data_IF_897035347957
#
_entry.id   IF_897035347957
#
_cell.length_a   1.000
_cell.length_b   1.000
_cell.length_c   1.000
_cell.angle_alpha   90.00
_cell.angle_beta   90.00
_cell.angle_gamma   90.00
#
_symmetry.space_group_name_H-M   'P 1'
#
loop_
_entity.id
_entity.type
_entity.pdbx_description
1 polymer ?
#
# COMPACT_ATOMS: atom_id res chain seq x y z
N UNK A 1 5.97 8.37 -8.23
CA UNK A 1 6.10 8.09 -9.93
C UNK A 1 6.75 7.09 -10.58
N UNK A 2 7.76 6.98 -10.65
CA UNK A 2 8.70 5.36 -10.91
C UNK A 2 8.46 4.35 -10.46
N UNK A 3 8.54 4.34 -8.86
CA UNK A 3 8.12 3.03 -8.21
C UNK A 3 6.52 2.76 -8.48
N UNK A 4 5.60 3.29 -8.32
CA UNK A 4 3.95 2.77 -9.16
C UNK A 4 4.00 2.55 -10.22
N UNK A 5 4.90 3.06 -11.28
CA UNK A 5 4.96 2.12 -12.83
C UNK A 5 6.02 0.94 -12.74
N UNK A 6 7.10 0.73 -11.93
CA UNK A 6 7.70 -0.54 -12.00
C UNK A 6 6.47 -1.54 -11.48
N UNK A 7 5.90 -1.08 -10.55
CA UNK A 7 4.90 -2.27 -9.69
C UNK A 7 4.09 -2.84 -10.67
N UNK A 8 3.33 -1.86 -11.85
CA UNK A 8 2.27 -1.93 -12.54
C UNK A 8 2.90 -2.42 -13.75
N UNK A 9 4.37 -2.49 -14.29
CA UNK A 9 4.61 -3.38 -15.12
C UNK A 9 4.74 -4.80 -14.76
N UNK A 10 5.95 -4.77 -13.51
CA UNK A 10 5.64 -6.12 -13.05
C UNK A 10 4.33 -6.73 -12.66
N UNK A 11 3.06 -6.03 -11.84
CA UNK A 11 1.89 -7.12 -11.87
C UNK A 11 1.63 -7.33 -13.37
N UNK A 12 1.75 -6.42 -14.70
CA UNK A 12 0.86 -6.80 -16.19
C UNK A 12 1.63 -8.10 -16.89
N UNK A 13 2.89 -7.97 -16.59
CA UNK A 13 3.79 -9.06 -16.68
C UNK A 13 3.77 -10.47 -16.28
N UNK A 14 2.80 -10.42 -14.98
CA UNK A 14 2.87 -11.85 -14.22
C UNK A 14 3.56 -12.04 -13.35
N UNK A 15 4.87 -11.22 -13.04
CA UNK A 15 6.19 -10.99 -12.43
C UNK A 15 6.13 -10.63 -11.13
N UNK A 16 5.11 -10.31 -10.42
CA UNK A 16 4.46 -9.86 -9.13
C UNK A 16 3.58 -10.68 -8.39
N UNK A 17 3.97 -11.46 -7.14
CA UNK A 17 3.27 -12.38 -6.64
C UNK A 17 3.29 -12.21 -4.61
N UNK A 18 1.88 -12.13 -4.29
CA UNK A 18 1.92 -11.32 -3.39
C UNK A 18 1.58 -12.85 -2.19
N UNK A 19 2.44 -13.14 -0.75
CA UNK A 19 2.34 -14.20 -0.26
C UNK A 19 1.49 -13.32 1.10
N UNK A 20 1.22 -14.48 1.83
CA UNK A 20 0.56 -13.40 3.20
C UNK A 20 1.69 -13.06 4.39
N UNK A 21 2.81 -14.45 4.75
CA UNK A 21 3.55 -13.98 5.84
C UNK A 21 4.87 -14.67 5.33
N UNK A 22 6.20 -14.43 5.62
CA UNK A 22 6.91 -15.18 5.58
C UNK A 22 7.59 -16.14 7.01
N UNK A 23 7.18 -16.07 7.59
CA UNK A 23 7.21 -16.80 9.19
C UNK A 23 7.70 -18.19 9.05
N UNK A 24 7.00 -18.64 8.04
CA UNK A 24 6.92 -20.20 8.48
C UNK A 24 8.00 -20.63 7.74
N UNK A 25 8.66 -20.03 6.67
CA UNK A 25 9.61 -20.52 5.79
C UNK A 25 10.36 -21.23 6.36
N UNK A 26 11.25 -22.32 6.17
CA UNK A 26 12.05 -23.20 6.28
C UNK A 26 13.77 -22.89 5.36
N UNK A 27 14.88 -23.62 5.43
CA UNK A 27 15.81 -23.67 4.14
C UNK A 27 15.50 -24.26 2.98
N UNK A 28 14.51 -25.70 3.71
CA UNK A 28 14.11 -26.94 2.47
C UNK A 28 13.13 -26.20 1.61
N UNK A 29 12.31 -25.67 2.48
CA UNK A 29 10.79 -25.24 1.78
C UNK A 29 11.24 -24.08 1.09
N UNK A 30 11.98 -22.97 0.95
CA UNK A 30 12.68 -21.77 0.66
C UNK A 30 13.11 -22.46 -1.13
N UNK A 31 13.93 -23.50 -0.85
CA UNK A 31 14.63 -23.96 -1.84
C UNK A 31 13.60 -24.71 -3.05
N UNK A 32 13.04 -25.36 -2.63
CA UNK A 32 11.55 -25.83 -3.41
C UNK A 32 10.64 -24.95 -3.73
N UNK A 33 10.82 -24.23 -3.36
CA UNK A 33 9.66 -22.90 -3.60
C UNK A 33 10.46 -21.76 -4.81
N UNK A 34 11.74 -21.81 -4.10
CA UNK A 34 12.30 -20.75 -5.42
C UNK A 34 12.48 -21.83 -6.46
N UNK A 35 12.79 -22.92 -6.77
CA UNK A 35 12.38 -24.54 -7.72
C UNK A 35 11.13 -24.23 -8.52
N UNK A 36 10.11 -24.66 -7.67
CA UNK A 36 8.59 -24.94 -8.30
C UNK A 36 8.18 -23.41 -8.43
N UNK A 37 8.11 -22.30 -8.15
CA UNK A 37 7.65 -21.23 -8.90
C UNK A 37 8.49 -19.83 -9.30
N UNK A 38 9.48 -20.80 -10.13
CA UNK A 38 10.60 -20.23 -10.76
C UNK A 38 11.15 -19.00 -10.38
N UNK A 39 11.37 -18.80 -9.27
CA UNK A 39 11.69 -17.71 -8.32
C UNK A 39 13.25 -17.25 -8.21
N UNK A 40 14.29 -18.16 -9.50
CA UNK A 40 15.99 -18.08 -9.62
C UNK A 40 16.41 -16.95 -9.33
N UNK A 41 15.25 -15.37 -9.49
CA UNK A 41 16.18 -14.22 -9.88
C UNK A 41 14.90 -13.29 -9.60
N UNK A 42 15.13 -13.14 -8.20
CA UNK A 42 13.50 -12.52 -7.15
C UNK A 42 14.29 -11.66 -6.33
N UNK A 43 13.23 -10.46 -6.27
CA UNK A 43 13.63 -10.11 -5.22
C UNK A 43 12.24 -9.88 -4.01
N UNK A 44 12.54 -9.97 -3.27
CA UNK A 44 11.45 -10.71 -1.84
C UNK A 44 11.45 -9.25 -0.81
N UNK A 45 9.96 -8.74 -0.62
CA UNK A 45 9.95 -7.65 0.23
C UNK A 45 8.81 -7.77 0.89
N UNK A 46 9.25 -7.59 2.01
CA UNK A 46 8.90 -7.45 3.63
C UNK A 46 8.38 -6.05 4.24
N UNK A 47 7.31 -6.42 4.89
CA UNK A 47 7.16 -4.54 5.35
C UNK A 47 7.85 -4.06 6.28
N UNK A 48 8.87 -4.86 7.06
CA UNK A 48 9.85 -4.34 7.91
C UNK A 48 11.16 -5.33 7.88
N UNK A 49 11.94 -4.94 8.31
CA UNK A 49 13.21 -5.74 8.57
C UNK A 49 13.15 -7.32 9.41
N UNK A 50 13.63 -8.61 8.51
CA UNK A 50 13.61 -9.52 8.83
C UNK A 50 14.96 -10.52 8.73
N UNK A 51 15.36 -10.15 9.89
CA UNK A 51 16.95 -10.79 9.68
C UNK A 51 17.13 -12.45 9.13
N UNK A 52 15.89 -13.43 9.40
CA UNK A 52 16.40 -14.23 9.38
C UNK A 52 16.10 -14.85 7.88
N UNK A 53 14.94 -13.82 7.24
CA UNK A 53 14.56 -14.26 5.36
C UNK A 53 16.10 -13.35 4.85
N UNK A 54 16.55 -12.45 5.39
CA UNK A 54 17.90 -11.93 5.05
C UNK A 54 18.91 -13.23 4.62
N UNK A 55 19.17 -13.82 5.80
CA UNK A 55 20.31 -14.38 5.97
C UNK A 55 19.77 -16.05 5.24
N UNK A 56 18.21 -15.96 5.16
CA UNK A 56 17.98 -17.43 4.32
C UNK A 56 18.17 -17.07 2.94
N UNK A 57 17.92 -16.25 2.03
CA UNK A 57 18.22 -15.25 1.15
C UNK A 57 19.72 -15.18 0.75
N UNK A 58 20.38 -14.68 1.74
CA UNK A 58 22.03 -14.67 1.63
C UNK A 58 22.70 -15.73 1.04
N UNK A 59 22.10 -16.83 0.74
CA UNK A 59 22.76 -17.93 -0.15
C UNK A 59 22.81 -18.60 -1.26
N UNK A 60 21.68 -17.26 -2.14
CA UNK A 60 21.49 -17.23 -3.11
C UNK A 60 21.84 -15.96 -4.20
N UNK A 61 22.69 -16.13 -5.26
CA UNK A 61 23.41 -14.53 -6.08
C UNK A 61 22.49 -13.60 -6.43
N UNK A 62 21.12 -14.32 -6.89
CA UNK A 62 20.26 -13.72 -7.73
C UNK A 62 18.90 -13.45 -6.67
N UNK A 63 19.16 -13.59 -5.65
CA UNK A 63 17.68 -13.55 -4.52
C UNK A 63 18.36 -12.33 -3.86
N UNK A 64 17.68 -11.26 -3.62
CA UNK A 64 17.47 -10.44 -2.66
C UNK A 64 16.22 -10.03 -1.91
N UNK A 65 16.74 -9.47 -0.40
CA UNK A 65 15.84 -9.10 0.27
C UNK A 65 16.07 -7.58 0.55
N UNK A 66 14.44 -7.03 0.66
CA UNK A 66 14.48 -5.83 0.86
C UNK A 66 13.12 -5.36 1.91
N UNK A 67 13.48 -4.35 3.02
CA UNK A 67 11.89 -3.92 3.66
C UNK A 67 10.99 -3.05 2.63
N UNK A 68 9.35 -2.97 2.38
CA UNK A 68 9.17 -2.10 1.58
C UNK A 68 9.46 -0.72 1.65
N UNK A 69 10.49 -0.25 2.79
CA UNK A 69 10.23 1.52 2.96
C UNK A 69 11.44 1.77 2.22
N UNK A 70 12.78 0.60 2.09
CA UNK A 70 14.14 0.66 1.42
C UNK A 70 13.80 0.13 -0.34
N UNK A 71 12.28 -0.15 -0.67
CA UNK A 71 12.38 -0.91 -2.08
C UNK A 71 12.48 0.84 -3.10
N UNK A 72 13.32 0.45 -4.12
CA UNK A 72 13.58 1.19 -5.76
C UNK A 72 13.32 0.44 -6.45
N UNK A 73 13.22 0.86 -7.43
CA UNK A 73 13.01 0.52 -8.79
C UNK A 73 14.09 -0.06 -9.18
N UNK A 74 15.51 0.31 -9.37
CA UNK A 74 16.53 0.01 -9.58
C UNK A 74 16.35 -1.96 -9.17
N UNK A 75 16.61 -2.27 -8.18
CA UNK A 75 16.39 -3.52 -7.46
C UNK A 75 15.16 -4.06 -8.00
N UNK A 76 14.39 -3.68 -8.29
CA UNK A 76 12.70 -4.55 -9.21
C UNK A 76 13.10 -4.71 -10.43
N UNK A 77 13.90 -3.77 -11.02
CA UNK A 77 14.24 -3.94 -12.91
C UNK A 77 15.79 -5.30 -12.82
N UNK A 78 16.31 -5.06 -12.01
CA UNK A 78 17.71 -5.81 -12.43
C UNK A 78 16.90 -7.69 -11.91
N UNK A 79 15.98 -7.61 -11.15
CA UNK A 79 15.32 -8.94 -10.72
C UNK A 79 14.27 -9.54 -11.88
N UNK A 80 13.99 -10.61 -11.93
CA UNK A 80 12.72 -10.93 -13.38
C UNK A 80 11.58 -11.03 -12.18
N UNK A 81 11.97 -11.69 -10.83
CA UNK A 81 10.44 -11.88 -10.25
C UNK A 81 10.43 -10.49 -8.85
N UNK A 82 9.05 -10.00 -8.37
CA UNK A 82 8.95 -9.55 -7.41
C UNK A 82 7.91 -10.15 -6.15
N UNK A 83 8.29 -10.57 -4.99
CA UNK A 83 7.59 -11.01 -4.05
C UNK A 83 6.88 -9.97 -2.80
N UNK A 84 5.95 -10.21 -2.74
CA UNK A 84 5.81 -8.91 -1.43
C UNK A 84 4.76 -9.62 -0.31
N UNK A 85 5.29 -9.32 0.86
CA UNK A 85 4.00 -9.52 2.09
C UNK A 85 3.00 -8.98 1.78
N UNK A 86 2.26 -9.41 2.36
CA UNK A 86 0.50 -8.55 2.64
C UNK A 86 1.19 -7.12 3.32
N UNK A 87 1.60 -8.01 4.31
CA UNK A 87 2.00 -6.18 5.28
C UNK A 87 2.78 -5.35 3.71
N UNK A 88 3.89 -5.45 3.60
CA UNK A 88 4.10 -4.71 2.54
C UNK A 88 3.84 -4.08 1.00
N UNK A 89 3.07 -4.79 1.10
CA UNK A 89 1.69 -4.16 0.14
C UNK A 89 0.58 -3.09 0.62
N UNK A 90 0.39 -3.05 1.62
CA UNK A 90 -0.19 -2.43 2.87
C UNK A 90 0.81 -0.84 2.82
N UNK A 91 1.83 -1.30 3.54
CA UNK A 91 2.90 -0.10 4.36
C UNK A 91 3.49 0.57 2.17
N UNK A 92 3.28 0.09 1.04
CA UNK A 92 3.52 0.44 -0.40
C UNK A 92 2.25 1.30 -0.68
N UNK A 93 1.31 0.51 -0.70
CA UNK A 93 0.11 1.32 -0.35
C UNK A 93 -0.09 2.93 0.21
N UNK A 94 0.09 2.83 1.17
CA UNK A 94 -0.02 3.97 2.03
C UNK A 94 0.92 5.04 1.59
N UNK A 95 2.43 4.70 1.71
CA UNK A 95 3.46 5.87 1.65
C UNK A 95 2.57 6.30 -0.11
N UNK A 96 2.28 5.14 -1.06
CA UNK A 96 2.34 5.81 -2.73
C UNK A 96 0.69 6.16 -2.66
N UNK A 97 -0.10 6.07 -1.94
CA UNK A 97 -1.78 7.02 -2.35
C UNK A 97 -1.54 7.64 -1.41
N UNK A 98 -0.81 8.97 -0.89
CA UNK A 98 -0.86 10.22 -0.17
C UNK A 98 -0.83 11.08 -1.32
N UNK A 99 -0.49 10.94 -2.28
CA UNK A 99 -0.48 12.23 -3.40
C UNK A 99 -1.72 12.16 -3.95
N UNK A 100 -3.29 11.87 -3.25
CA UNK A 100 -4.30 12.44 -3.70
C UNK A 100 -4.66 12.10 -4.99
N UNK A 101 -3.86 11.18 -6.10
CA UNK A 101 -4.05 10.84 -6.97
C UNK A 101 -4.29 9.32 -7.46
N UNK A 102 -4.92 8.61 -6.15
CA UNK A 102 -5.22 7.13 -6.31
C UNK A 102 -6.81 7.68 -5.63
N UNK A 103 -7.79 7.06 -5.75
CA UNK A 103 -9.16 7.02 -5.70
C UNK A 103 -8.37 6.29 -3.61
N UNK A 104 -8.53 6.68 -3.04
CA UNK A 104 -8.70 5.61 -1.60
C UNK A 104 -10.10 6.24 -1.56
N UNK A 105 -10.44 4.83 -0.58
CA UNK A 105 -11.35 4.67 0.16
C UNK A 105 -11.77 6.01 1.43
N UNK A 106 -13.28 6.85 1.03
CA UNK A 106 -13.15 7.89 1.36
C UNK A 106 -13.16 8.02 2.96
N UNK A 107 -13.03 6.95 3.70
CA UNK A 107 -12.71 6.84 4.78
C UNK A 107 -11.23 6.86 4.97
N UNK A 108 -10.06 6.83 4.38
CA UNK A 108 -8.84 7.29 4.52
C UNK A 108 -8.69 8.18 4.17
N UNK A 109 -9.38 9.38 3.58
CA UNK A 109 -9.16 11.07 3.51
C UNK A 109 -9.88 11.27 4.48
N UNK A 110 -10.93 10.95 4.97
CA UNK A 110 -11.68 11.76 6.53
C UNK A 110 -10.62 11.29 7.48
N UNK A 111 -10.13 10.40 7.49
CA UNK A 111 -8.80 9.89 8.56
C UNK A 111 -7.96 11.10 8.90
N UNK A 112 -7.37 11.17 7.78
CA UNK A 112 -6.35 12.35 7.52
C UNK A 112 -6.44 13.63 7.41
N UNK A 113 -7.93 13.98 7.24
CA UNK A 113 -8.31 15.34 7.64
C UNK A 113 -8.75 15.41 9.18
N UNK A 114 -8.60 14.59 9.90
CA UNK A 114 -8.95 14.83 11.16
C UNK A 114 -10.02 14.64 11.65
N UNK A 115 -11.25 14.50 10.72
CA UNK A 115 -12.31 14.05 10.74
C UNK A 115 -13.07 12.81 11.29
N UNK A 116 -13.25 12.68 12.51
CA UNK A 116 -13.85 11.68 13.00
C UNK A 116 -13.81 10.00 13.26
N UNK A 117 -12.56 9.76 12.11
CA UNK A 117 -12.19 8.36 11.89
C UNK A 117 -11.43 7.77 12.72
N UNK A 118 -11.47 7.03 13.97
CA UNK A 118 -10.71 6.06 14.64
C UNK A 118 -10.00 5.07 14.04
N UNK A 119 -8.78 4.91 14.20
CA UNK A 119 -7.60 4.17 13.49
C UNK A 119 -8.63 2.19 13.29
N UNK A 120 -9.20 2.40 14.47
CA UNK A 120 -9.88 0.76 14.13
C UNK A 120 -10.73 0.52 13.07
N UNK A 121 -11.09 1.31 12.26
CA UNK A 121 -12.45 1.23 11.03
C UNK A 121 -11.59 1.13 9.99
N UNK A 122 -10.67 1.34 9.74
CA UNK A 122 -9.75 1.57 8.75
C UNK A 122 -9.52 -0.11 8.27
N UNK A 123 -9.30 -1.12 9.50
CA UNK A 123 -9.30 -2.50 9.20
C UNK A 123 -9.86 -3.63 9.65
N UNK A 124 -11.37 -3.17 9.13
CA UNK A 124 -12.45 -3.76 9.24
C UNK A 124 -13.17 -4.30 7.95
N UNK A 125 -12.98 -5.47 7.06
CA UNK A 125 -13.11 -5.91 6.21
C UNK A 125 -14.48 -5.31 5.80
N UNK A 126 -14.05 -4.40 4.94
CA UNK A 126 -15.72 -4.65 3.83
C UNK A 126 -17.03 -5.78 3.44
N UNK A 127 -18.07 -5.14 4.19
CA UNK A 127 -18.95 -6.18 4.16
C UNK A 127 -20.01 -5.97 3.09
N UNK A 128 -20.26 -5.84 2.11
CA UNK A 128 -20.92 -5.85 1.28
C UNK A 128 -22.64 -5.73 1.34
N UNK A 129 -22.95 -6.59 2.61
CA UNK A 129 -24.02 -7.04 2.91
C UNK A 129 -24.32 -5.71 4.31
N UNK A 130 -23.40 -5.00 4.66
CA UNK A 130 -23.91 -4.30 6.40
C UNK A 130 -24.56 -2.88 5.85
N UNK A 131 -24.92 -2.67 4.86
CA UNK A 131 -25.60 -1.91 4.66
C UNK A 131 -27.17 -1.75 4.69
N UNK A 132 -27.63 -1.75 5.67
CA UNK A 132 -28.75 -0.90 6.36
C UNK A 132 -29.06 -1.37 8.13
N UNK A 133 -28.16 -0.58 8.94
CA UNK A 133 -28.99 -0.33 10.20
C UNK A 133 -29.38 0.84 10.17
N UNK A 134 -30.55 1.64 10.25
CA UNK A 134 -31.58 2.34 10.50
C UNK A 134 -30.85 3.64 9.56
N UNK A 135 -30.63 4.45 8.35
CA UNK A 135 -31.19 5.47 7.76
C UNK A 135 -30.45 6.56 7.91
N UNK A 136 -29.63 6.88 9.15
CA UNK A 136 -28.94 8.03 8.86
C UNK A 136 -27.14 8.22 8.33
N UNK A 137 -26.76 8.30 7.43
CA UNK A 137 -25.36 8.88 7.00
C UNK A 137 -25.23 9.25 6.12
N UNK A 138 -25.58 10.62 6.23
CA UNK A 138 -24.45 11.55 5.96
C UNK A 138 -24.61 12.92 7.30
N UNK A 139 -23.67 13.23 7.87
CA UNK A 139 -23.69 14.27 8.52
C UNK A 139 -24.28 15.63 7.77
N UNK A 140 -24.77 15.90 7.71
CA UNK A 140 -25.35 17.26 6.98
C UNK A 140 -23.89 18.06 7.38
N UNK A 141 -23.37 18.03 5.62
CA UNK A 141 -22.50 19.34 5.70
C UNK A 141 -22.35 20.34 6.53
N UNK A 142 -21.65 20.89 7.79
CA UNK A 142 -22.20 21.74 8.67
C UNK A 142 -22.46 23.24 7.57
N UNK A 143 -23.30 24.19 6.98
CA UNK A 143 -23.86 25.09 6.00
C UNK A 143 -22.61 26.00 6.35
N UNK A 144 -21.50 26.21 6.59
CA UNK A 144 -20.75 27.46 6.96
C UNK A 144 -21.41 28.70 6.21
N UNK A 145 -22.42 29.60 6.69
CA UNK A 145 -22.52 30.86 6.11
C UNK A 145 -21.27 31.66 5.23
N UNK A 146 -20.91 31.26 4.44
CA UNK A 146 -20.33 32.03 3.18
C UNK A 146 -20.39 33.74 3.59
N UNK A 147 -20.09 34.44 4.55
CA UNK A 147 -19.92 35.63 4.76
C UNK A 147 -19.33 36.36 3.40
N UNK A 148 -19.66 35.88 2.09
CA UNK A 148 -18.94 37.51 1.34
C UNK A 148 -18.82 38.94 1.73
N UNK A 149 -17.54 38.58 1.88
CA UNK A 149 -17.00 40.34 1.93
C UNK A 149 -17.10 40.96 0.72
N UNK A 150 -18.28 41.67 0.50
CA UNK A 150 -18.53 42.26 -0.18
C UNK A 150 -17.23 43.75 -0.43
N UNK A 151 -16.72 43.49 -1.55
CA UNK A 151 -15.71 44.77 -2.06
C UNK A 151 -15.97 46.19 -1.61
N UNK A 152 -15.37 46.68 -0.99
CA UNK A 152 -16.48 47.60 -0.58
C UNK A 152 -16.11 48.70 -2.13
N UNK A 153 -17.70 49.27 -2.10
CA UNK A 153 -17.44 50.07 -3.56
C UNK A 153 -17.05 51.73 -3.32
N UNK A 154 -16.07 52.36 -3.93
CA UNK A 154 -15.52 53.31 -4.16
C UNK A 154 -17.08 54.28 -4.88
N UNK A 155 -17.56 54.84 -3.73
CA UNK A 155 -18.67 56.21 -3.68
C UNK A 155 -19.15 56.25 -2.09
N UNK A 156 -17.84 57.21 -1.45
CA UNK A 156 -18.91 57.73 -1.21
C UNK A 156 -17.50 58.91 -0.66
N UNK A 157 -17.64 59.99 -0.85
CA UNK A 157 -17.23 61.42 -1.12
C UNK A 157 -16.13 61.91 0.47
#
# INVERSE_FOLDING_TARGET
MGLRTALSCKLAQGDLTVVEDYNDLTETNFSDAVTSLSLQSSLFVDGFENDYLDSLVSGFEKIDFKPALLLHVYGMLIRSKLVLSLQAVRILEEKLCEDNRIVTDPRYELYHQNMLLDKSNLFKEFDPKKKELRGRLIPELPKKSIRHKLPMSRQDQ
#
